data_IF_678742445149
#
_entry.id   IF_678742445149
#
_cell.length_a   1.000
_cell.length_b   1.000
_cell.length_c   1.000
_cell.angle_alpha   90.00
_cell.angle_beta   90.00
_cell.angle_gamma   90.00
#
_symmetry.space_group_name_H-M   'P 1'
#
loop_
_entity.id
_entity.type
_entity.pdbx_description
1 polymer ?
#
# COMPACT_ATOMS: atom_id res chain seq x y z
N UNK A 1 -44.25 21.59 -2.15
CA UNK A 1 -44.55 22.03 -3.88
C UNK A 1 -45.38 21.05 -4.19
N UNK A 2 -46.81 21.39 -4.67
CA UNK A 2 -47.58 20.85 -5.44
C UNK A 2 -47.15 20.54 -6.77
N UNK A 3 -47.05 19.13 -7.33
CA UNK A 3 -46.56 18.91 -8.25
C UNK A 3 -47.21 18.48 -9.20
N UNK A 4 -47.55 18.31 -10.65
CA UNK A 4 -48.23 18.46 -11.66
C UNK A 4 -47.69 17.53 -12.93
N UNK A 5 -46.43 17.51 -13.24
CA UNK A 5 -45.61 16.16 -14.11
C UNK A 5 -44.45 16.61 -13.61
N UNK A 6 -43.56 15.82 -14.24
CA UNK A 6 -42.07 15.26 -13.78
C UNK A 6 -41.70 16.33 -14.49
N UNK A 7 -41.25 17.54 -15.55
CA UNK A 7 -41.20 19.04 -15.96
C UNK A 7 -41.69 19.51 -15.25
N UNK A 8 -42.48 19.97 -14.31
CA UNK A 8 -43.23 20.53 -13.42
C UNK A 8 -42.51 20.92 -12.19
N UNK A 9 -41.74 19.27 -11.86
CA UNK A 9 -40.80 18.92 -10.92
C UNK A 9 -39.65 19.37 -10.44
N UNK A 10 -39.20 19.16 -11.85
CA UNK A 10 -37.63 19.48 -12.35
C UNK A 10 -37.31 21.00 -12.24
N UNK A 11 -38.32 21.88 -12.94
CA UNK A 11 -38.63 23.07 -13.17
C UNK A 11 -38.61 23.53 -11.49
N UNK A 12 -39.51 23.86 -10.47
CA UNK A 12 -40.01 23.86 -9.33
C UNK A 12 -38.62 23.65 -8.34
N UNK A 13 -37.76 21.91 -8.53
CA UNK A 13 -36.93 22.31 -7.79
C UNK A 13 -35.64 22.98 -8.25
N UNK A 14 -35.63 23.24 -9.44
CA UNK A 14 -33.98 24.56 -9.77
C UNK A 14 -34.86 25.58 -9.28
N UNK A 15 -36.01 25.99 -9.27
CA UNK A 15 -36.14 27.23 -8.39
C UNK A 15 -36.16 27.41 -7.07
N UNK A 16 -36.16 26.46 -6.35
CA UNK A 16 -35.61 25.96 -5.11
C UNK A 16 -33.95 25.76 -4.86
N UNK A 17 -33.43 25.96 -5.47
CA UNK A 17 -31.87 25.54 -5.95
C UNK A 17 -31.77 24.42 -5.64
N UNK A 18 -32.12 22.97 -6.21
CA UNK A 18 -31.63 22.01 -6.38
C UNK A 18 -31.99 21.65 -7.77
N UNK A 19 -30.60 20.87 -8.34
CA UNK A 19 -29.98 20.52 -9.64
C UNK A 19 -30.07 18.66 -9.36
N UNK A 20 -31.69 18.05 -9.90
CA UNK A 20 -31.78 16.88 -9.66
C UNK A 20 -30.80 16.25 -10.72
N UNK A 21 -30.11 16.56 -11.62
CA UNK A 21 -29.37 15.53 -12.83
C UNK A 21 -27.67 15.66 -12.55
N UNK A 22 -27.13 14.58 -11.80
CA UNK A 22 -26.18 14.32 -11.05
C UNK A 22 -24.94 14.99 -12.47
N UNK A 23 -24.99 14.95 -13.87
CA UNK A 23 -23.87 15.00 -15.07
C UNK A 23 -24.10 16.52 -14.51
N UNK A 24 -25.26 17.21 -14.62
CA UNK A 24 -25.34 18.95 -14.33
C UNK A 24 -24.43 19.34 -13.77
N UNK A 25 -24.56 18.43 -12.49
CA UNK A 25 -23.71 19.30 -11.20
C UNK A 25 -22.14 18.75 -11.55
N UNK A 26 -21.98 17.64 -11.89
CA UNK A 26 -20.56 17.33 -12.27
C UNK A 26 -20.10 18.45 -13.50
N UNK A 27 -20.56 18.80 -14.61
CA UNK A 27 -20.50 19.86 -15.43
C UNK A 27 -20.13 21.52 -14.54
N UNK A 28 -21.46 21.51 -13.95
CA UNK A 28 -21.04 23.03 -13.34
C UNK A 28 -19.71 23.58 -12.63
N UNK A 29 -19.40 22.08 -11.80
CA UNK A 29 -18.54 22.24 -10.92
C UNK A 29 -16.73 21.98 -11.31
N UNK A 30 -16.74 21.38 -12.23
CA UNK A 30 -15.56 21.53 -13.41
C UNK A 30 -15.74 22.73 -13.97
N UNK A 31 -16.30 22.83 -14.69
CA UNK A 31 -16.70 24.56 -15.76
C UNK A 31 -16.14 25.39 -14.59
N UNK A 32 -17.20 25.94 -13.57
CA UNK A 32 -16.57 26.58 -12.59
C UNK A 32 -14.99 26.49 -11.63
N UNK A 33 -14.69 25.46 -11.23
CA UNK A 33 -13.50 25.08 -10.71
C UNK A 33 -12.39 24.97 -11.66
N UNK A 34 -12.58 25.03 -12.97
CA UNK A 34 -11.62 25.68 -14.18
C UNK A 34 -10.97 27.00 -14.70
N UNK A 35 -12.59 27.26 -14.84
CA UNK A 35 -12.80 28.77 -14.55
C UNK A 35 -12.03 29.56 -13.21
N UNK A 36 -12.39 29.30 -12.24
CA UNK A 36 -11.38 30.05 -10.92
C UNK A 36 -9.88 29.66 -11.20
N UNK A 37 -9.66 28.74 -11.13
CA UNK A 37 -7.99 28.60 -11.91
C UNK A 37 -7.91 29.35 -12.58
N UNK A 38 -7.98 28.93 -13.78
CA UNK A 38 -7.07 29.66 -14.73
C UNK A 38 -7.61 31.30 -14.58
N UNK A 39 -8.35 32.07 -14.19
CA UNK A 39 -8.12 33.44 -13.55
C UNK A 39 -6.84 33.47 -12.77
N UNK A 40 -6.31 32.26 -12.51
CA UNK A 40 -5.01 32.62 -11.29
C UNK A 40 -3.69 32.03 -12.19
N UNK A 41 -3.80 31.81 -13.31
CA UNK A 41 -3.35 31.61 -14.43
C UNK A 41 -2.63 29.86 -13.78
N UNK A 42 -3.67 28.80 -12.79
CA UNK A 42 -3.23 27.82 -12.37
C UNK A 42 -4.23 26.77 -13.30
N UNK A 43 -4.41 25.67 -12.64
CA UNK A 43 -4.98 23.89 -13.26
C UNK A 43 -5.46 23.47 -12.21
N UNK A 44 -6.67 22.67 -12.24
CA UNK A 44 -7.56 22.40 -11.66
C UNK A 44 -6.81 20.35 -11.59
N UNK A 45 -6.16 19.95 -10.46
CA UNK A 45 -6.28 18.53 -10.55
C UNK A 45 -6.72 17.76 -10.71
N UNK A 46 -7.08 17.07 -11.56
CA UNK A 46 -8.32 15.66 -12.09
C UNK A 46 -8.31 14.86 -11.11
N UNK A 47 -9.78 14.83 -10.42
CA UNK A 47 -9.66 13.54 -9.34
C UNK A 47 -11.31 13.78 -9.95
N UNK A 48 -11.69 12.23 -10.88
CA UNK A 48 -13.42 11.99 -11.30
C UNK A 48 -13.50 11.21 -9.82
N UNK A 49 -13.19 10.27 -8.97
CA UNK A 49 -13.76 9.88 -8.02
C UNK A 49 -13.99 11.00 -7.15
N UNK A 50 -13.47 11.67 -6.17
CA UNK A 50 -13.93 13.16 -5.93
C UNK A 50 -15.15 14.09 -6.82
N UNK A 51 -14.53 14.16 -7.39
CA UNK A 51 -16.37 14.66 -8.46
C UNK A 51 -17.30 14.29 -8.28
N UNK A 52 -17.72 13.17 -8.23
CA UNK A 52 -18.67 11.81 -8.13
C UNK A 52 -19.00 11.94 -7.16
N UNK A 53 -18.21 12.05 -6.15
CA UNK A 53 -18.54 11.89 -4.47
C UNK A 53 -18.87 13.58 -4.06
N UNK A 54 -18.25 14.56 -5.02
CA UNK A 54 -18.87 15.91 -4.25
C UNK A 54 -19.92 16.19 -4.66
N UNK A 55 -20.23 15.73 -6.38
CA UNK A 55 -21.82 15.96 -6.82
C UNK A 55 -22.93 15.09 -6.25
N UNK A 56 -22.16 13.97 -5.28
CA UNK A 56 -23.33 13.20 -4.67
C UNK A 56 -24.09 14.20 -3.01
N UNK A 57 -22.96 14.93 -2.70
CA UNK A 57 -23.05 15.76 -1.51
C UNK A 57 -23.21 17.00 -1.99
N UNK A 58 -24.06 17.68 -2.82
CA UNK A 58 -24.54 19.05 -3.27
C UNK A 58 -25.78 18.77 -3.85
N UNK A 59 -26.50 19.91 -3.92
CA UNK A 59 -27.75 19.97 -4.86
C UNK A 59 -27.73 20.89 -5.49
N UNK A 60 -27.10 22.12 -4.70
CA UNK A 60 -26.57 23.78 -5.70
C UNK A 60 -25.56 23.69 -5.66
N UNK A 61 -24.55 23.02 -6.73
CA UNK A 61 -22.70 23.17 -6.52
C UNK A 61 -22.35 24.89 -6.61
N UNK A 62 -21.82 25.87 -5.44
CA UNK A 62 -21.51 27.00 -5.34
C UNK A 62 -19.87 26.37 -5.25
N UNK A 63 -19.25 26.89 -6.37
CA UNK A 63 -17.46 26.61 -6.67
C UNK A 63 -17.07 27.83 -6.28
N UNK A 64 -16.10 27.54 -4.75
CA UNK A 64 -15.08 28.59 -4.20
C UNK A 64 -13.95 27.98 -4.47
N UNK A 65 -12.84 28.91 -4.91
CA UNK A 65 -10.97 28.61 -4.39
C UNK A 65 -10.79 29.45 -2.88
N UNK A 66 -10.04 28.60 -2.20
CA UNK A 66 -9.55 29.08 -0.95
C UNK A 66 -7.90 29.00 -1.09
N UNK A 67 -7.81 29.74 -0.06
CA UNK A 67 -6.16 30.17 -0.50
C UNK A 67 -5.58 29.10 0.86
N UNK A 68 -4.07 28.17 0.57
CA UNK A 68 -3.44 27.72 1.90
C UNK A 68 -1.81 28.36 1.97
N UNK A 69 -1.64 27.90 3.43
CA UNK A 69 -0.38 28.46 3.76
C UNK A 69 0.85 28.23 3.09
N UNK A 70 1.56 28.44 2.19
CA UNK A 70 2.62 28.33 1.05
C UNK A 70 3.57 27.13 1.89
N UNK A 71 3.84 27.33 3.29
CA UNK A 71 4.99 26.68 3.90
C UNK A 71 4.29 24.89 4.05
N UNK A 72 2.50 24.88 3.28
CA UNK A 72 2.57 23.42 3.57
C UNK A 72 3.09 22.50 2.37
N UNK A 73 3.74 23.20 1.42
CA UNK A 73 4.29 23.09 0.17
C UNK A 73 5.52 21.94 -0.05
N UNK A 74 6.05 22.30 1.79
CA UNK A 74 7.27 21.75 1.94
C UNK A 74 6.92 19.97 2.74
N UNK A 75 5.55 19.82 2.09
CA UNK A 75 5.11 18.53 2.13
C UNK A 75 5.02 17.74 1.06
N UNK A 76 5.36 16.46 1.29
CA UNK A 76 4.69 15.67 -0.13
C UNK A 76 3.53 15.89 -0.88
N UNK A 77 3.46 16.19 -2.01
CA UNK A 77 2.01 16.76 -2.52
C UNK A 77 1.17 15.42 -2.41
N UNK A 78 1.31 14.24 -2.17
CA UNK A 78 0.62 13.36 -2.12
C UNK A 78 0.06 13.37 -0.63
N UNK A 79 0.29 13.63 0.24
CA UNK A 79 -0.18 13.87 1.50
C UNK A 79 -1.08 15.29 1.68
N UNK A 80 -0.50 16.20 1.21
CA UNK A 80 -1.49 17.81 0.81
C UNK A 80 -2.73 17.06 0.18
N UNK A 81 -2.93 16.30 -1.00
CA UNK A 81 -3.75 16.01 -2.06
C UNK A 81 -4.89 14.97 -0.97
N UNK A 82 -4.21 14.29 0.01
CA UNK A 82 -4.70 13.24 0.41
C UNK A 82 -5.50 13.73 1.43
N UNK A 83 -4.93 14.46 2.67
CA UNK A 83 -5.50 15.19 3.34
C UNK A 83 -6.87 16.27 2.99
N UNK A 84 -6.99 17.02 1.76
CA UNK A 84 -7.63 17.77 1.27
C UNK A 84 -8.62 17.10 0.67
N UNK A 85 -8.36 15.52 0.27
CA UNK A 85 -9.58 14.74 -0.72
C UNK A 85 -10.50 14.09 0.77
N UNK A 86 -9.60 13.54 1.43
CA UNK A 86 -9.99 12.77 2.31
C UNK A 86 -11.44 13.11 3.42
N UNK A 87 -10.79 14.05 3.86
CA UNK A 87 -11.40 14.66 4.92
C UNK A 87 -12.18 16.00 4.87
N UNK A 88 -11.81 16.64 3.88
CA UNK A 88 -12.38 17.61 3.20
C UNK A 88 -13.17 17.76 1.96
N UNK A 89 -13.51 16.92 0.75
CA UNK A 89 -13.37 16.98 -0.12
C UNK A 89 -13.16 18.00 -1.22
N UNK A 90 -11.36 18.90 -1.17
CA UNK A 90 -11.32 19.58 -1.86
C UNK A 90 -10.50 19.19 -2.99
N UNK A 91 -10.24 20.03 -3.67
CA UNK A 91 -10.08 19.73 -5.51
C UNK A 91 -8.75 20.21 -5.14
N UNK A 92 -7.37 19.62 -5.28
CA UNK A 92 -6.43 20.45 -5.40
C UNK A 92 -5.57 21.30 -6.59
N UNK A 93 -5.42 22.23 -6.81
CA UNK A 93 -4.86 23.12 -7.84
C UNK A 93 -3.41 23.16 -8.12
N UNK A 94 -3.15 23.20 -9.15
CA UNK A 94 -1.03 22.88 -9.54
C UNK A 94 -1.24 24.08 -10.70
N UNK A 95 0.17 24.45 -10.24
CA UNK A 95 0.51 25.01 -11.74
C UNK A 95 0.88 24.36 -12.92
N UNK A 96 0.44 25.12 -14.46
CA UNK A 96 0.52 24.55 -15.35
C UNK A 96 1.98 23.97 -15.89
N UNK A 97 2.66 24.53 -15.48
CA UNK A 97 4.37 24.91 -16.02
C UNK A 97 5.12 23.88 -15.48
N UNK A 98 4.76 23.98 -14.21
CA UNK A 98 6.15 23.36 -13.29
C UNK A 98 5.30 22.15 -13.06
N UNK A 99 4.31 21.51 -12.64
CA UNK A 99 3.13 20.85 -12.40
C UNK A 99 3.09 20.14 -11.03
N UNK A 100 3.59 21.15 -9.75
CA UNK A 100 3.71 21.33 -8.55
C UNK A 100 2.61 22.17 -8.27
N UNK A 101 1.69 21.56 -7.21
CA UNK A 101 0.96 22.05 -6.36
C UNK A 101 1.11 23.42 -5.97
N UNK A 102 -0.21 23.83 -5.81
CA UNK A 102 -0.24 25.67 -5.77
C UNK A 102 -1.10 25.35 -4.46
N UNK A 103 -0.53 26.89 -3.67
CA UNK A 103 -0.88 27.04 -2.47
C UNK A 103 -2.28 27.26 -2.94
N UNK A 104 -3.18 26.54 -3.16
CA UNK A 104 -5.09 26.92 -3.35
C UNK A 104 -5.44 25.35 -3.58
N UNK A 105 -6.74 25.59 -3.14
CA UNK A 105 -7.64 24.35 -2.99
C UNK A 105 -8.90 25.06 -3.30
N UNK A 106 -9.89 23.94 -4.46
CA UNK A 106 -11.28 23.71 -4.48
C UNK A 106 -12.30 23.77 -3.69
N UNK A 107 -13.15 24.09 -3.17
CA UNK A 107 -14.29 24.03 -2.50
C UNK A 107 -15.80 24.22 -2.86
N UNK A 108 -16.30 23.08 -2.80
CA UNK A 108 -17.79 23.20 -3.28
C UNK A 108 -18.57 23.22 -2.15
N UNK A 109 -19.40 24.80 -2.30
CA UNK A 109 -20.41 24.68 -1.07
C UNK A 109 -21.65 24.63 -1.93
N UNK A 110 -22.93 24.68 -1.23
CA UNK A 110 -24.04 24.07 -1.78
C UNK A 110 -25.40 25.71 -1.59
N UNK A 111 -24.71 26.37 -1.16
CA UNK A 111 -25.52 27.88 -1.03
C UNK A 111 -24.65 29.27 -2.20
N UNK A 112 -25.63 30.03 -2.39
CA UNK A 112 -24.56 31.43 -2.87
C UNK A 112 -24.99 32.09 -1.48
N UNK A 113 -23.71 32.57 -1.05
CA UNK A 113 -23.12 33.10 0.02
C UNK A 113 -23.49 34.86 -0.29
N UNK A 114 -24.02 35.75 0.51
CA UNK A 114 -23.65 37.15 0.33
C UNK A 114 -22.80 37.62 0.14
N UNK A 115 -21.73 36.63 0.96
CA UNK A 115 -20.16 37.59 0.73
C UNK A 115 -19.62 37.06 -0.53
N UNK A 116 -20.16 36.47 -1.13
CA UNK A 116 -19.30 35.91 -2.45
C UNK A 116 -18.57 34.49 -1.99
N UNK A 117 -18.88 34.17 -0.87
CA UNK A 117 -18.44 32.58 -0.14
C UNK A 117 -16.90 33.09 0.50
N UNK A 118 -17.04 34.01 0.51
CA UNK A 118 -15.18 34.99 1.23
C UNK A 118 -15.13 33.97 3.09
N UNK A 119 -16.18 33.94 3.64
CA UNK A 119 -16.45 33.47 4.77
C UNK A 119 -16.24 32.00 4.88
N UNK A 120 -17.33 31.23 4.17
CA UNK A 120 -17.12 29.49 3.69
C UNK A 120 -15.44 29.72 3.29
N UNK A 121 -14.46 30.18 2.55
CA UNK A 121 -13.12 29.44 2.26
C UNK A 121 -12.01 29.80 3.30
N UNK A 122 -12.58 31.39 3.94
CA UNK A 122 -11.57 31.22 4.95
C UNK A 122 -11.49 30.36 6.03
N UNK A 123 -13.20 30.02 6.24
CA UNK A 123 -13.59 28.94 7.54
C UNK A 123 -12.86 27.41 7.18
N UNK A 124 -12.58 27.08 5.86
CA UNK A 124 -12.20 25.98 5.44
C UNK A 124 -11.05 26.14 5.27
N UNK A 125 -9.88 27.13 4.53
CA UNK A 125 -8.93 27.42 4.87
C UNK A 125 -8.20 27.35 6.37
N UNK A 126 -9.11 27.45 7.48
CA UNK A 126 -8.61 27.31 8.79
C UNK A 126 -8.43 25.98 9.33
N UNK A 127 -9.73 25.32 8.67
CA UNK A 127 -9.85 23.45 8.70
C UNK A 127 -8.64 22.92 8.28
N UNK A 128 -8.29 23.49 6.74
CA UNK A 128 -7.18 22.48 6.16
C UNK A 128 -5.73 23.09 6.87
N UNK A 129 -5.83 24.37 7.52
CA UNK A 129 -4.31 24.62 7.93
C UNK A 129 -4.21 23.82 9.24
N UNK A 130 -5.17 23.13 9.82
CA UNK A 130 -5.10 22.54 10.99
C UNK A 130 -4.39 21.02 10.92
N UNK A 131 -5.24 20.85 9.87
CA UNK A 131 -4.88 19.33 9.45
C UNK A 131 -3.45 19.38 8.60
N UNK A 132 -3.20 20.26 7.91
CA UNK A 132 -1.59 20.39 7.65
C UNK A 132 -0.87 20.29 8.44
N UNK A 133 -1.23 21.27 9.60
CA UNK A 133 -0.04 21.29 10.68
C UNK A 133 0.63 20.19 11.15
N UNK A 134 -0.81 19.57 11.67
CA UNK A 134 -0.77 17.82 11.94
C UNK A 134 0.19 16.96 11.10
N UNK A 135 -0.10 17.23 9.42
CA UNK A 135 1.09 16.39 8.82
C UNK A 135 2.54 16.44 8.71
N UNK A 136 2.53 18.16 9.04
CA UNK A 136 3.82 18.51 8.94
C UNK A 136 4.30 18.12 10.07
N UNK A 137 4.06 17.97 11.31
CA UNK A 137 4.69 17.81 12.09
C UNK A 137 5.05 16.15 12.26
N UNK A 138 4.14 15.42 12.00
CA UNK A 138 4.27 13.95 11.51
C UNK A 138 5.73 13.58 10.36
N UNK A 139 5.62 14.55 9.66
CA UNK A 139 6.51 14.57 8.28
C UNK A 139 7.62 15.21 9.04
N UNK A 140 7.69 16.08 9.60
CA UNK A 140 9.04 16.88 10.12
C UNK A 140 9.86 15.42 11.45
N UNK A 141 8.93 15.03 12.12
CA UNK A 141 9.51 13.89 12.88
C UNK A 141 9.63 12.64 12.45
N UNK A 142 9.23 12.14 10.86
CA UNK A 142 9.64 11.05 10.54
C UNK A 142 11.01 11.18 9.11
N UNK A 143 11.18 12.70 9.01
CA UNK A 143 12.35 13.21 8.37
C UNK A 143 13.35 13.40 8.77
N UNK A 144 13.25 13.35 10.56
CA UNK A 144 14.91 13.81 11.61
C UNK A 144 15.66 12.59 11.78
N UNK A 145 15.39 11.38 10.67
CA UNK A 145 16.04 9.98 10.75
C UNK A 145 16.03 9.52 9.83
N UNK A 146 17.17 8.51 9.31
CA UNK A 146 17.18 7.68 8.26
C UNK A 146 15.82 6.75 8.40
N UNK A 147 15.42 6.47 6.67
CA UNK A 147 14.25 5.53 6.59
C UNK A 147 14.84 4.45 7.73
N UNK A 148 15.84 3.58 7.68
CA UNK A 148 15.93 2.46 8.27
C UNK A 148 16.27 3.07 9.36
N UNK A 149 16.07 2.49 10.64
CA UNK A 149 16.27 2.84 12.18
C UNK A 149 16.09 1.33 12.69
N UNK A 150 17.09 0.73 13.39
CA UNK A 150 17.25 -0.54 14.22
C UNK A 150 15.69 0.05 15.35
N UNK A 151 15.40 0.81 15.80
CA UNK A 151 14.06 1.05 16.30
C UNK A 151 12.75 1.16 15.46
N UNK A 152 12.50 1.38 13.99
CA UNK A 152 11.70 1.21 13.36
C UNK A 152 12.37 -0.38 12.91
N UNK A 153 13.08 -1.12 12.89
CA UNK A 153 12.79 -2.37 12.94
C UNK A 153 12.11 -3.31 13.70
N UNK A 154 12.32 -2.99 15.04
CA UNK A 154 12.08 -3.47 16.50
C UNK A 154 10.49 -3.47 16.55
N UNK A 155 10.39 -1.86 15.65
CA UNK A 155 8.31 -1.85 15.23
C UNK A 155 7.89 -2.81 14.79
N UNK A 156 8.50 -3.19 13.26
CA UNK A 156 8.10 -3.97 12.57
C UNK A 156 7.90 -5.53 13.03
N UNK A 157 8.92 -5.34 14.07
CA UNK A 157 8.90 -6.98 14.86
C UNK A 157 7.91 -7.24 15.31
N UNK A 158 7.00 -6.25 15.95
CA UNK A 158 5.99 -6.65 16.63
C UNK A 158 4.88 -6.59 16.07
N UNK A 159 4.75 -5.95 14.88
CA UNK A 159 3.85 -5.37 14.60
C UNK A 159 3.31 -7.24 13.66
N UNK A 160 2.08 -8.06 14.03
CA UNK A 160 2.08 -9.53 13.47
C UNK A 160 1.03 -9.23 11.33
N UNK A 161 1.79 -10.22 11.22
CA UNK A 161 1.63 -10.66 9.60
C UNK A 161 0.62 -11.27 9.47
N UNK A 162 0.55 -12.31 9.97
CA UNK A 162 0.01 -13.21 10.15
C UNK A 162 0.41 -14.48 11.24
N UNK A 163 -0.76 -14.10 12.59
CA UNK A 163 0.04 -15.53 13.18
C UNK A 163 0.68 -16.90 13.19
N UNK A 164 0.84 -17.30 11.95
CA UNK A 164 1.56 -18.50 11.14
C UNK A 164 2.50 -18.24 10.71
N UNK A 165 2.20 -16.68 10.64
CA UNK A 165 3.79 -16.45 9.47
C UNK A 165 4.43 -15.16 9.62
N UNK A 166 4.52 -15.13 11.23
CA UNK A 166 5.63 -14.03 11.65
C UNK A 166 4.90 -12.25 11.67
N UNK A 167 5.97 -12.03 12.23
CA UNK A 167 6.02 -10.39 12.36
C UNK A 167 5.95 -9.86 10.82
N UNK A 168 5.38 -8.52 10.93
CA UNK A 168 5.88 -7.59 9.26
C UNK A 168 7.65 -8.08 8.62
N UNK A 169 8.08 -8.02 10.44
CA UNK A 169 9.88 -8.14 9.93
C UNK A 169 10.13 -9.18 9.19
N UNK A 170 9.77 -10.34 9.82
CA UNK A 170 9.91 -11.80 9.19
C UNK A 170 9.26 -11.58 7.89
N UNK A 171 8.47 -11.03 7.34
CA UNK A 171 8.16 -10.88 6.02
C UNK A 171 8.85 -10.49 5.44
N UNK A 172 9.66 -9.32 5.75
CA UNK A 172 10.89 -8.70 4.94
C UNK A 172 12.21 -9.05 4.78
N UNK A 173 12.17 -10.14 5.57
CA UNK A 173 13.40 -11.01 5.71
C UNK A 173 13.29 -12.56 4.51
N UNK A 174 12.20 -12.95 4.53
CA UNK A 174 11.84 -13.70 3.49
C UNK A 174 11.79 -13.09 2.29
N UNK A 175 11.35 -12.11 1.80
CA UNK A 175 10.92 -11.27 1.14
C UNK A 175 12.43 -10.74 0.15
N UNK A 176 13.64 -10.47 0.97
CA UNK A 176 14.20 -10.03 0.92
C UNK A 176 15.30 -11.29 0.01
N UNK A 177 15.55 -12.38 1.11
CA UNK A 177 16.14 -13.60 0.65
C UNK A 177 15.54 -14.22 -0.65
N UNK A 178 14.42 -14.41 -1.11
CA UNK A 178 13.60 -14.49 -2.17
C UNK A 178 14.01 -13.57 -3.54
N UNK A 179 14.03 -11.98 -3.26
CA UNK A 179 14.26 -11.24 -4.43
C UNK A 179 15.99 -11.47 -4.72
N UNK A 180 16.85 -11.40 -3.80
CA UNK A 180 18.30 -12.02 -3.46
C UNK A 180 18.15 -12.83 -5.09
N UNK A 181 17.74 -14.05 -4.90
CA UNK A 181 17.13 -14.97 -6.06
C UNK A 181 16.89 -15.05 -7.04
N UNK A 182 16.04 -14.17 -7.11
CA UNK A 182 15.50 -13.44 -8.21
C UNK A 182 16.20 -12.50 -9.18
N UNK A 183 17.08 -11.96 -8.86
CA UNK A 183 17.96 -10.69 -9.20
C UNK A 183 18.69 -11.49 -10.88
N UNK A 184 19.20 -12.75 -11.10
CA UNK A 184 19.64 -13.56 -11.85
C UNK A 184 18.74 -13.44 -13.09
N UNK A 185 17.27 -13.69 -12.50
CA UNK A 185 16.03 -14.37 -13.91
C UNK A 185 15.48 -12.69 -13.96
N UNK A 186 15.70 -10.97 -13.20
CA UNK A 186 15.62 -10.21 -13.68
C UNK A 186 16.20 -9.70 -14.15
N UNK A 187 17.71 -9.24 -13.68
CA UNK A 187 18.96 -8.83 -14.53
C UNK A 187 19.00 -7.50 -13.24
N UNK A 188 18.49 -7.97 -11.89
CA UNK A 188 18.81 -7.03 -11.26
C UNK A 188 20.03 -6.64 -10.51
N UNK A 189 19.91 -5.85 -10.15
CA UNK A 189 21.20 -5.53 -9.08
C UNK A 189 21.06 -5.67 -7.46
N UNK A 190 21.80 -6.88 -7.06
CA UNK A 190 21.86 -7.02 -6.02
C UNK A 190 21.94 -6.61 -4.96
N UNK A 191 22.86 -5.63 -4.94
CA UNK A 191 23.03 -4.52 -3.71
C UNK A 191 21.96 -3.71 -3.49
N UNK A 192 20.91 -3.17 -4.78
CA UNK A 192 19.93 -2.33 -4.81
C UNK A 192 18.89 -2.84 -4.17
N UNK A 193 18.51 -4.19 -4.76
CA UNK A 193 17.73 -5.22 -3.99
C UNK A 193 17.62 -5.31 -2.53
N UNK A 194 18.92 -5.85 -2.12
CA UNK A 194 19.00 -5.71 -0.42
C UNK A 194 18.67 -4.69 0.14
N UNK A 195 18.65 -3.79 -0.37
CA UNK A 195 18.81 -2.59 0.03
C UNK A 195 17.12 -2.30 0.49
N UNK A 196 16.54 -2.04 -1.48
CA UNK A 196 15.00 -1.74 -1.59
C UNK A 196 14.66 -2.74 -0.45
N UNK A 197 14.95 -4.02 -0.50
CA UNK A 197 14.07 -5.13 0.30
C UNK A 197 14.15 -4.56 2.11
N UNK A 198 15.22 -4.09 2.55
CA UNK A 198 15.23 -3.75 3.70
C UNK A 198 14.51 -2.98 4.63
N UNK A 199 14.35 -1.82 3.31
CA UNK A 199 13.74 -0.68 3.62
C UNK A 199 11.49 -0.59 3.22
N UNK A 200 11.32 -1.37 1.96
CA UNK A 200 10.29 -1.57 1.78
C UNK A 200 9.19 -1.39 2.68
N UNK A 201 9.03 -1.90 3.97
CA UNK A 201 8.29 -2.03 4.91
C UNK A 201 8.09 -0.69 5.49
N UNK A 202 9.58 -0.15 5.86
CA UNK A 202 9.85 0.73 7.05
C UNK A 202 8.82 1.90 7.46
N UNK A 203 8.28 2.46 5.97
CA UNK A 203 7.15 3.00 6.31
C UNK A 203 6.08 3.09 7.01
N UNK A 204 5.48 1.98 7.48
CA UNK A 204 4.33 1.81 8.32
C UNK A 204 4.96 1.38 9.62
N UNK A 205 5.72 1.93 9.96
CA UNK A 205 5.81 2.39 11.60
C UNK A 205 5.93 3.95 11.55
N UNK A 206 6.00 4.52 10.61
CA UNK A 206 6.41 6.02 10.44
C UNK A 206 4.80 6.80 11.27
N UNK A 207 4.88 7.81 11.51
CA UNK A 207 3.68 8.27 12.46
C UNK A 207 2.74 9.31 11.04
N UNK A 208 3.24 9.79 9.54
CA UNK A 208 2.76 10.17 8.40
C UNK A 208 2.05 9.05 7.94
N UNK A 209 2.52 7.38 7.76
CA UNK A 209 1.75 6.41 7.54
C UNK A 209 0.89 5.81 8.64
N UNK A 210 1.08 6.07 9.90
CA UNK A 210 0.51 5.68 10.70
C UNK A 210 -1.17 6.78 10.85
N UNK A 211 -0.74 7.83 10.35
CA UNK A 211 -2.23 8.67 9.91
C UNK A 211 -2.58 9.19 8.48
N UNK A 212 -2.02 8.24 7.87
CA UNK A 212 -2.11 8.23 5.93
C UNK A 212 -2.10 6.68 5.63
N UNK A 213 -2.67 5.67 5.88
CA UNK A 213 -2.41 4.38 5.98
C UNK A 213 -1.87 4.08 4.04
N UNK A 214 -3.15 5.05 3.09
CA UNK A 214 -3.37 4.77 1.85
C UNK A 214 -1.75 5.48 0.73
N UNK A 215 -0.95 6.06 2.23
CA UNK A 215 0.38 6.27 1.41
C UNK A 215 1.65 5.35 1.89
N UNK A 216 1.34 3.94 2.41
CA UNK A 216 2.68 3.16 2.14
C UNK A 216 2.84 3.06 0.89
N UNK A 217 4.24 2.93 0.98
CA UNK A 217 5.33 3.08 -0.25
C UNK A 217 5.65 4.06 -0.63
N UNK A 218 4.23 5.39 -1.03
CA UNK A 218 4.59 6.46 -1.56
C UNK A 218 5.50 7.47 -0.20
N UNK A 219 4.90 6.80 0.75
CA UNK A 219 5.64 7.89 1.82
C UNK A 219 7.29 7.38 2.44
N UNK A 220 7.73 5.99 1.90
CA UNK A 220 8.91 5.32 2.07
C UNK A 220 9.73 5.64 0.83
N UNK A 221 9.41 5.63 -0.05
CA UNK A 221 10.06 6.28 -1.63
C UNK A 221 10.67 7.75 -1.01
N UNK A 222 9.81 8.72 -0.74
CA UNK A 222 9.95 9.84 -0.59
C UNK A 222 11.14 10.08 0.67
N UNK A 223 10.92 9.38 1.59
CA UNK A 223 11.94 9.41 3.25
C UNK A 223 13.08 8.63 2.70
N UNK A 224 13.22 7.88 1.58
CA UNK A 224 14.47 7.01 1.31
C UNK A 224 15.19 7.86 0.15
N UNK A 225 14.78 8.92 -0.52
CA UNK A 225 15.34 9.55 -1.14
C UNK A 225 16.15 10.88 -0.50
N UNK A 226 15.19 11.55 0.63
CA UNK A 226 16.07 11.98 1.47
C UNK A 226 16.86 11.82 2.02
N UNK A 227 17.00 10.63 2.53
CA UNK A 227 17.15 10.04 3.69
C UNK A 227 18.64 8.96 3.42
N UNK A 228 18.97 8.23 2.32
CA UNK A 228 19.58 7.22 1.73
C UNK A 228 20.20 7.98 0.57
N UNK A 229 20.81 8.89 0.26
CA UNK A 229 21.17 9.27 -0.67
C UNK A 229 20.61 9.13 -2.36
N UNK A 230 19.97 9.37 -2.16
CA UNK A 230 18.39 9.74 -3.84
C UNK A 230 19.28 8.79 -4.36
N UNK A 231 18.74 7.29 -4.04
CA UNK A 231 18.69 6.30 -5.42
C UNK A 231 17.57 5.93 -5.84
N UNK A 232 17.13 6.50 -7.15
CA UNK A 232 15.89 6.07 -7.41
C UNK A 232 15.87 5.10 -7.71
N UNK A 233 16.17 3.79 -8.35
CA UNK A 233 15.93 3.04 -8.21
C UNK A 233 15.49 1.73 -7.06
N UNK A 234 16.14 2.37 -5.94
CA UNK A 234 15.52 1.90 -4.53
C UNK A 234 14.29 2.17 -4.04
N UNK A 235 14.55 3.65 -4.28
CA UNK A 235 13.29 5.10 -3.72
C UNK A 235 12.01 4.06 -4.71
N UNK A 236 11.51 4.28 -5.94
CA UNK A 236 10.98 3.47 -6.57
C UNK A 236 10.29 2.01 -6.66
N UNK A 237 11.67 1.30 -6.20
CA UNK A 237 11.15 0.03 -5.39
C UNK A 237 10.45 0.25 -4.12
N UNK A 238 10.70 0.61 -3.53
CA UNK A 238 10.37 0.72 -2.23
C UNK A 238 8.31 1.56 -2.30
N UNK A 239 8.31 2.12 -3.23
CA UNK A 239 6.65 2.35 -3.90
C UNK A 239 6.14 1.35 -4.87
N UNK A 240 6.94 0.83 -5.67
CA UNK A 240 6.60 0.11 -6.50
C UNK A 240 6.31 -2.03 -6.56
N UNK A 241 6.62 -1.92 -5.19
CA UNK A 241 6.62 -3.34 -4.99
C UNK A 241 5.24 -3.99 -4.63
N UNK A 242 4.44 -3.08 -4.05
CA UNK A 242 3.01 -3.12 -4.15
C UNK A 242 2.73 -3.45 -5.51
N UNK A 243 2.69 -3.16 -6.59
CA UNK A 243 2.36 -2.95 -7.84
C UNK A 243 2.61 -4.10 -8.73
N UNK A 244 1.53 -4.50 -9.32
CA UNK A 244 0.39 -3.99 -9.69
C UNK A 244 -0.78 -4.35 -8.61
N UNK A 245 -1.91 -3.50 -8.47
CA UNK A 245 -2.37 -3.27 -7.38
C UNK A 245 -4.10 -4.11 -8.18
N UNK A 246 -3.80 -3.87 -9.28
CA UNK A 246 -5.19 -4.17 -9.88
C UNK A 246 -5.48 -4.12 -11.65
N UNK A 247 -5.81 -5.10 -11.91
CA UNK A 247 -6.17 -5.35 -13.73
C UNK A 247 -5.16 -4.62 -14.13
N UNK A 248 -5.64 -3.19 -13.80
CA UNK A 248 -5.51 -1.72 -14.75
C UNK A 248 -4.64 -1.00 -14.34
N UNK A 249 -3.49 -1.61 -13.52
CA UNK A 249 -2.68 -0.77 -12.57
C UNK A 249 -1.59 -0.56 -13.73
N UNK A 250 -0.38 -0.08 -13.40
CA UNK A 250 1.43 0.18 -13.96
C UNK A 250 1.42 -1.28 -13.64
N UNK A 251 2.46 -1.22 -14.29
CA UNK A 251 3.65 -2.91 -13.95
C UNK A 251 4.88 -1.77 -14.09
N UNK A 252 5.64 -2.44 -12.88
CA UNK A 252 6.91 -1.89 -12.68
C UNK A 252 7.59 -2.18 -14.27
N UNK A 253 8.93 -0.99 -14.40
CA UNK A 253 9.97 -1.08 -15.38
C UNK A 253 10.57 -1.30 -14.75
N UNK A 254 11.67 -0.66 -13.68
CA UNK A 254 12.93 -1.14 -13.05
C UNK A 254 12.84 -2.16 -12.73
N UNK A 255 13.89 -3.11 -12.64
CA UNK A 255 14.66 -4.15 -12.92
C UNK A 255 14.72 -4.24 -11.17
N UNK A 256 14.28 -4.06 -10.14
CA UNK A 256 14.94 -3.76 -8.51
C UNK A 256 13.27 -3.76 -7.94
N UNK A 257 12.38 -2.78 -8.86
CA UNK A 257 11.20 -2.66 -8.15
C UNK A 257 10.39 -4.00 -8.93
N UNK A 258 10.61 -4.65 -10.59
CA UNK A 258 10.20 -5.75 -10.66
C UNK A 258 10.13 -7.03 -9.96
N UNK A 259 11.98 -7.07 -9.55
CA UNK A 259 12.24 -8.13 -8.58
C UNK A 259 11.89 -8.30 -7.23
N UNK A 260 11.34 -6.91 -6.51
CA UNK A 260 10.97 -6.81 -5.30
C UNK A 260 9.30 -6.74 -5.05
N UNK A 261 8.80 -6.25 -6.17
CA UNK A 261 7.10 -7.05 -6.52
C UNK A 261 6.91 -8.70 -6.33
N UNK A 262 7.62 -9.24 -7.12
CA UNK A 262 8.03 -10.64 -7.08
C UNK A 262 8.11 -11.18 -6.33
N UNK A 263 8.67 -11.12 -5.87
CA UNK A 263 9.45 -11.82 -4.20
C UNK A 263 8.26 -11.29 -3.01
N UNK A 264 7.76 -9.86 -3.23
CA UNK A 264 6.95 -9.71 -2.16
C UNK A 264 5.29 -10.73 -2.24
N UNK A 265 5.40 -10.50 -3.87
CA UNK A 265 3.42 -11.51 -3.70
C UNK A 265 3.89 -12.82 -3.99
N UNK A 266 5.49 -13.20 -4.20
CA UNK A 266 5.65 -14.85 -4.31
C UNK A 266 5.53 -15.11 -2.64
N UNK A 267 5.60 -14.91 -1.89
CA UNK A 267 6.27 -14.58 -0.23
C UNK A 267 4.53 -14.66 0.42
N UNK A 268 3.92 -13.84 -0.31
CA UNK A 268 2.27 -14.20 0.21
C UNK A 268 1.42 -15.19 -0.35
N UNK A 269 1.98 -15.42 -1.82
CA UNK A 269 1.55 -16.65 -2.29
C UNK A 269 1.39 -17.89 -1.24
N UNK A 270 2.97 -17.92 -1.29
CA UNK A 270 3.67 -19.59 -0.87
C UNK A 270 2.80 -19.09 0.77
N UNK A 271 3.49 -18.55 1.38
CA UNK A 271 2.98 -18.17 3.15
C UNK A 271 1.80 -18.60 2.98
N UNK A 272 0.73 -18.24 3.06
CA UNK A 272 -0.67 -18.45 2.59
C UNK A 272 -1.37 -20.05 1.97
N UNK A 273 -0.74 -20.72 1.03
CA UNK A 273 -0.97 -21.69 0.21
C UNK A 273 -0.01 -22.66 1.37
N UNK A 274 1.12 -22.77 1.79
CA UNK A 274 1.63 -23.14 3.20
C UNK A 274 0.86 -23.00 4.32
N UNK A 275 0.05 -22.39 4.60
CA UNK A 275 -0.76 -23.03 6.07
C UNK A 275 -2.16 -22.88 6.05
N UNK A 276 -2.82 -23.26 4.59
CA UNK A 276 -3.82 -23.72 4.01
C UNK A 276 -5.01 -22.64 4.22
N UNK A 277 -4.58 -21.26 4.11
CA UNK A 277 -5.68 -20.07 4.33
C UNK A 277 -5.57 -19.73 2.65
N UNK A 278 -6.24 -20.86 2.40
CA UNK A 278 -6.54 -20.27 0.43
C UNK A 278 -7.99 -19.88 0.27
N UNK A 279 -7.71 -18.62 -0.82
CA UNK A 279 -8.88 -18.37 -1.24
C UNK A 279 -10.39 -19.02 -2.02
N UNK A 280 -11.82 -18.89 -1.33
CA UNK A 280 -12.55 -19.61 -1.47
C UNK A 280 -13.28 -19.12 -2.16
N UNK A 281 -14.86 -19.90 -2.86
CA UNK A 281 -15.41 -18.78 -3.76
C UNK A 281 -15.87 -17.64 -3.65
N UNK A 282 -16.25 -16.50 -3.20
CA UNK A 282 -16.45 -14.75 -3.00
C UNK A 282 -15.11 -14.03 -2.04
N UNK A 283 -15.07 -15.48 -1.00
CA UNK A 283 -13.96 -14.84 -0.06
C UNK A 283 -12.30 -14.64 -0.59
N UNK A 284 -11.66 -13.73 -0.49
CA UNK A 284 -10.32 -13.15 -0.34
C UNK A 284 -9.85 -12.67 0.36
N UNK A 285 -9.90 -12.54 2.06
CA UNK A 285 -9.40 -12.07 2.79
C UNK A 285 -7.93 -11.46 2.36
N UNK A 286 -6.99 -12.40 2.34
CA UNK A 286 -5.94 -11.80 1.89
C UNK A 286 -5.48 -10.88 0.76
N UNK A 287 -6.00 -11.09 -0.13
CA UNK A 287 -6.07 -10.57 -1.85
C UNK A 287 -5.23 -11.28 -2.87
N UNK A 288 -5.00 -12.79 -2.41
CA UNK A 288 -4.49 -13.77 -3.48
C UNK A 288 -4.20 -13.57 -4.42
N UNK A 289 -5.98 -13.45 -4.64
CA UNK A 289 -6.19 -13.28 -6.51
C UNK A 289 -5.49 -12.12 -7.18
N UNK A 290 -5.16 -11.39 -6.67
CA UNK A 290 -4.74 -10.01 -7.02
C UNK A 290 -3.39 -9.96 -6.88
N UNK A 291 -2.66 -10.84 -6.10
CA UNK A 291 -1.04 -11.20 -5.85
C UNK A 291 -0.63 -12.06 -7.05
N UNK A 292 -1.94 -12.80 -7.19
CA UNK A 292 -1.25 -14.54 -8.61
C UNK A 292 -1.61 -13.43 -9.45
N UNK A 293 -2.34 -12.30 -9.66
CA UNK A 293 -2.80 -11.47 -11.32
C UNK A 293 -1.80 -10.46 -11.41
N UNK A 294 -1.14 -9.91 -10.54
CA UNK A 294 -0.32 -9.23 -10.41
C UNK A 294 1.02 -9.76 -10.71
N UNK A 295 1.54 -11.14 -10.40
CA UNK A 295 2.99 -11.82 -10.13
C UNK A 295 2.73 -12.02 -12.03
N UNK A 296 1.81 -12.69 -12.41
CA UNK A 296 1.24 -12.83 -13.88
C UNK A 296 2.09 -11.99 -14.54
N UNK A 297 1.50 -10.89 -14.47
CA UNK A 297 1.53 -9.63 -15.09
C UNK A 297 2.73 -8.90 -15.37
N UNK A 298 3.62 -9.42 -14.00
CA UNK A 298 4.96 -8.73 -13.74
C UNK A 298 6.11 -9.48 -14.74
N UNK A 299 5.37 -10.91 -14.59
CA UNK A 299 6.52 -11.90 -15.52
C UNK A 299 6.02 -11.89 -17.10
N UNK A 300 5.13 -11.95 -17.26
CA UNK A 300 4.64 -11.60 -19.13
C UNK A 300 5.68 -10.38 -19.49
N UNK A 301 4.60 -9.34 -18.47
CA UNK A 301 4.52 -8.12 -19.21
C UNK A 301 6.57 -7.91 -19.36
N UNK A 302 7.23 -8.24 -18.60
CA UNK A 302 8.89 -7.81 -18.30
C UNK A 302 9.76 -9.77 -19.24
N UNK A 303 9.10 -10.41 -19.35
CA UNK A 303 9.57 -11.50 -20.11
C UNK A 303 10.60 -12.77 -19.06
N UNK A 304 9.81 -12.21 -18.04
CA UNK A 304 11.19 -12.96 -16.72
C UNK A 304 10.65 -14.36 -16.75
N UNK A 305 11.81 -14.95 -17.09
CA UNK A 305 12.14 -16.85 -16.94
C UNK A 305 12.72 -16.63 -15.77
N UNK A 306 11.75 -17.53 -15.22
CA UNK A 306 12.03 -18.49 -13.38
C UNK A 306 11.15 -19.47 -13.61
N UNK A 307 11.83 -20.58 -13.27
CA UNK A 307 10.74 -22.12 -13.12
C UNK A 307 10.50 -22.30 -11.46
N UNK A 308 9.51 -21.85 -11.66
CA UNK A 308 8.82 -21.51 -10.04
C UNK A 308 8.58 -22.86 -9.44
N UNK A 309 8.41 -23.84 -10.36
CA UNK A 309 8.31 -25.17 -9.65
C UNK A 309 8.76 -26.26 -10.74
N UNK A 310 10.30 -26.82 -10.34
CA UNK A 310 10.95 -27.98 -10.67
C UNK A 310 9.82 -29.25 -10.48
N UNK A 311 9.65 -29.94 -11.35
CA UNK A 311 9.18 -31.22 -10.46
C UNK A 311 8.49 -31.98 -9.43
N UNK A 312 7.22 -31.90 -9.55
CA UNK A 312 6.62 -32.52 -8.38
C UNK A 312 6.78 -34.10 -7.87
N UNK A 313 7.57 -34.81 -8.87
CA UNK A 313 7.57 -36.01 -8.96
C UNK A 313 8.88 -36.83 -8.22
N UNK A 314 9.55 -35.90 -7.61
CA UNK A 314 10.94 -36.47 -6.34
C UNK A 314 10.55 -35.86 -5.39
N UNK A 315 9.39 -35.28 -5.07
CA UNK A 315 9.86 -35.02 -3.61
C UNK A 315 10.10 -33.37 -2.84
N UNK A 316 11.12 -32.79 -4.10
CA UNK A 316 11.85 -32.05 -3.61
C UNK A 316 11.21 -30.44 -5.02
N UNK A 317 10.94 -29.54 -3.88
CA UNK A 317 10.30 -28.42 -4.29
C UNK A 317 11.59 -27.41 -4.44
N UNK A 318 12.50 -27.73 -5.40
CA UNK A 318 13.71 -26.70 -5.71
C UNK A 318 13.50 -25.17 -5.86
N UNK A 319 14.32 -24.52 -5.25
CA UNK A 319 13.99 -23.06 -5.69
C UNK A 319 13.47 -22.24 -4.65
N UNK A 320 12.80 -21.05 -4.83
CA UNK A 320 12.20 -19.86 -4.50
C UNK A 320 11.16 -20.32 -3.22
N UNK A 321 9.97 -21.53 -3.60
CA UNK A 321 8.84 -21.69 -3.10
C UNK A 321 9.64 -22.53 -1.70
N UNK A 322 10.05 -23.94 -1.83
CA UNK A 322 10.45 -24.87 -1.05
C UNK A 322 11.59 -23.51 0.33
N UNK A 323 12.27 -22.76 -0.12
CA UNK A 323 12.87 -21.75 0.81
C UNK A 323 11.87 -21.16 1.81
N UNK A 324 10.62 -20.25 1.18
CA UNK A 324 10.06 -19.73 1.48
C UNK A 324 9.01 -20.79 2.94
N UNK A 325 8.87 -21.79 2.24
CA UNK A 325 8.19 -22.48 2.67
C UNK A 325 8.66 -23.61 4.06
N UNK A 326 10.17 -23.79 4.10
CA UNK A 326 11.57 -24.36 5.16
C UNK A 326 11.35 -23.39 6.02
N UNK A 327 11.28 -21.60 5.58
CA UNK A 327 11.82 -20.26 6.65
C UNK A 327 10.47 -20.25 7.38
N UNK A 328 8.97 -20.62 7.00
CA UNK A 328 7.91 -20.76 7.79
C UNK A 328 7.75 -22.38 8.69
N UNK A 329 8.39 -23.19 8.51
CA UNK A 329 8.12 -24.64 9.00
C UNK A 329 9.35 -24.15 10.13
N UNK A 330 10.47 -24.22 10.24
CA UNK A 330 11.65 -23.93 10.76
C UNK A 330 11.06 -22.64 12.08
N UNK A 331 10.37 -21.57 12.13
CA UNK A 331 9.80 -20.87 12.86
C UNK A 331 8.59 -21.30 13.41
N UNK A 332 7.79 -22.14 12.88
CA UNK A 332 6.59 -22.48 13.35
C UNK A 332 7.35 -24.13 14.41
N UNK A 333 8.20 -24.53 14.13
CA UNK A 333 9.11 -25.50 15.19
C UNK A 333 9.55 -24.79 15.96
N UNK A 334 10.14 -23.58 15.85
CA UNK A 334 10.26 -23.22 16.66
C UNK A 334 10.27 -21.93 18.11
N UNK A 335 8.67 -21.65 17.64
CA UNK A 335 7.89 -21.50 18.28
C UNK A 335 7.32 -22.29 19.20
N UNK A 336 6.85 -23.96 18.66
CA UNK A 336 6.40 -24.50 19.12
C UNK A 336 7.74 -25.44 20.18
N UNK A 337 8.75 -24.83 20.38
CA UNK A 337 9.87 -25.22 21.41
C UNK A 337 9.93 -24.01 22.57
N UNK A 338 9.27 -23.10 22.29
CA UNK A 338 9.91 -21.93 23.53
C UNK A 338 9.49 -21.72 24.52
N UNK A 339 8.17 -22.57 24.90
CA UNK A 339 7.70 -22.94 26.00
C UNK A 339 8.39 -23.69 26.80
N UNK A 340 8.97 -24.92 25.91
CA UNK A 340 9.58 -25.88 26.41
C UNK A 340 11.32 -25.81 26.86
N UNK A 341 11.52 -24.60 26.26
CA UNK A 341 12.74 -24.22 26.25
C UNK A 341 13.29 -23.45 27.50
N UNK A 342 11.54 -23.05 28.28
CA UNK A 342 11.77 -22.36 29.21
C UNK A 342 11.91 -23.96 30.58
N UNK A 343 11.89 -25.06 30.51
CA UNK A 343 12.00 -25.93 31.21
C UNK A 343 13.48 -26.46 31.05
N UNK A 344 14.22 -26.10 29.66
CA UNK A 344 15.18 -27.20 30.17
C UNK A 344 16.74 -26.77 30.50
N UNK A 345 16.97 -25.58 31.33
CA UNK A 345 17.88 -25.62 32.76
C UNK A 345 17.36 -26.67 33.35
N UNK A 346 16.25 -26.67 34.27
CA UNK A 346 15.87 -27.50 34.83
C UNK A 346 15.69 -29.12 34.38
N UNK A 347 15.61 -29.39 33.16
CA UNK A 347 15.74 -30.99 32.66
C UNK A 347 17.32 -31.62 32.71
N UNK A 348 18.32 -30.12 31.74
CA UNK A 348 19.64 -30.46 31.58
C UNK A 348 20.07 -30.39 32.57
N UNK A 349 19.94 -30.37 34.24
CA UNK A 349 20.66 -30.67 35.24
C UNK A 349 20.03 -31.88 35.63
N UNK A 350 18.88 -32.89 35.18
CA UNK A 350 18.87 -33.99 35.36
C UNK A 350 19.46 -35.21 34.74
N UNK A 351 19.08 -35.01 33.06
CA UNK A 351 19.64 -36.06 32.46
C UNK A 351 20.91 -35.98 31.04
N UNK A 352 21.35 -35.02 31.65
CA UNK A 352 22.63 -34.77 30.90
C UNK A 352 21.94 -34.31 28.80
N UNK A 353 23.03 -33.18 28.95
CA UNK A 353 23.00 -32.56 27.48
C UNK A 353 22.28 -34.04 26.03
N UNK A 354 22.76 -34.04 26.08
CA UNK A 354 22.77 -35.98 25.13
C UNK A 354 21.60 -36.21 24.73
N UNK A 355 21.44 -36.44 25.90
CA UNK A 355 19.71 -36.88 25.82
C UNK A 355 18.53 -36.00 25.90
N UNK A 356 18.65 -34.87 26.18
CA UNK A 356 17.63 -33.97 25.64
C UNK A 356 17.89 -33.58 24.36
N UNK A 357 18.85 -33.44 23.72
CA UNK A 357 19.26 -33.24 22.43
C UNK A 357 18.76 -34.30 21.67
N UNK A 358 18.67 -35.59 21.87
CA UNK A 358 17.84 -36.72 21.51
C UNK A 358 16.76 -36.65 21.55
N UNK A 359 16.28 -36.28 22.97
CA UNK A 359 14.37 -35.92 22.76
C UNK A 359 13.98 -35.20 22.23
N UNK A 360 14.50 -34.19 22.25
CA UNK A 360 14.69 -32.99 20.93
C UNK A 360 14.08 -33.15 20.01
N UNK A 361 15.35 -33.85 19.33
CA UNK A 361 15.03 -34.04 17.81
C UNK A 361 13.76 -35.50 17.68
N UNK A 362 13.49 -36.22 18.65
CA UNK A 362 12.38 -37.11 18.28
C UNK A 362 11.05 -36.55 18.56
N UNK A 363 10.92 -35.37 19.32
CA UNK A 363 9.76 -34.52 19.68
C UNK A 363 9.22 -33.62 17.88
N UNK A 364 10.39 -33.10 17.45
CA UNK A 364 10.17 -32.37 16.57
C UNK A 364 10.87 -33.31 15.34
N UNK A 365 9.65 -34.36 14.41
CA UNK A 365 10.31 -34.38 13.48
C UNK A 365 9.82 -33.38 12.35
N UNK A 366 11.14 -32.92 11.50
CA UNK A 366 10.81 -31.82 10.21
C UNK A 366 10.31 -32.84 9.37
N UNK A 367 10.06 -33.73 8.75
CA UNK A 367 9.49 -34.38 7.90
C UNK A 367 7.92 -34.16 8.08
N UNK A 368 6.88 -34.33 9.19
CA UNK A 368 5.64 -34.50 9.21
C UNK A 368 5.36 -32.90 9.08
N UNK A 369 5.98 -31.52 9.91
CA UNK A 369 5.32 -30.62 9.21
C UNK A 369 5.96 -30.46 7.72
N UNK A 370 6.64 -30.38 7.42
CA UNK A 370 7.37 -30.15 5.88
C UNK A 370 6.31 -30.89 4.71
N UNK A 371 5.53 -32.24 5.27
CA UNK A 371 4.98 -33.06 4.02
C UNK A 371 3.24 -31.88 4.29
N UNK A 372 3.11 -31.71 5.29
CA UNK A 372 1.55 -31.03 4.78
C UNK A 372 2.12 -29.23 4.62
N UNK A 373 3.03 -29.07 5.03
CA UNK A 373 2.88 -27.95 3.68
C UNK A 373 3.29 -27.89 2.37
N UNK A 374 4.12 -29.15 1.49
CA UNK A 374 4.18 -29.19 0.47
C UNK A 374 2.60 -29.87 -0.03
N UNK A 375 2.05 -30.34 0.92
CA UNK A 375 0.90 -30.95 0.43
C UNK A 375 -0.26 -30.26 0.03
N UNK A 376 0.09 -28.66 1.07
CA UNK A 376 -0.52 -27.79 1.09
C UNK A 376 -0.60 -26.89 -0.46
N UNK A 377 0.50 -26.82 -0.97
CA UNK A 377 1.27 -26.45 -2.04
C UNK A 377 1.08 -26.99 -3.32
N UNK A 378 0.58 -27.69 -3.39
CA UNK A 378 -0.19 -28.95 -4.83
C UNK A 378 -0.77 -28.10 -5.85
N UNK A 379 -1.60 -27.41 -5.36
CA UNK A 379 -2.71 -27.09 -6.07
C UNK A 379 -2.26 -25.17 -6.82
N UNK A 380 -1.07 -24.69 -6.04
CA UNK A 380 -0.70 -23.94 -6.39
C UNK A 380 -0.58 -23.06 -7.81
N UNK A 381 0.15 -24.16 -8.71
CA UNK A 381 0.65 -24.51 -9.72
C UNK A 381 -0.93 -23.93 -10.74
N UNK A 382 -1.62 -24.73 -10.25
CA UNK A 382 -3.23 -24.71 -11.24
C UNK A 382 -3.57 -23.51 -10.73
N UNK A 383 -3.69 -22.66 -9.62
CA UNK A 383 -3.72 -21.55 -9.22
C UNK A 383 -3.68 -20.29 -10.21
N UNK A 384 -2.62 -20.76 -10.54
CA UNK A 384 -1.48 -19.64 -11.24
C UNK A 384 -1.55 -19.92 -12.43
N UNK A 385 -1.78 -20.94 -13.25
CA UNK A 385 -2.19 -21.34 -14.48
C UNK A 385 -3.42 -20.64 -14.75
N UNK A 386 -4.87 -20.92 -14.37
CA UNK A 386 -5.80 -20.32 -14.05
C UNK A 386 -5.76 -18.90 -14.66
N UNK A 387 -4.81 -18.08 -13.86
CA UNK A 387 -4.86 -16.30 -14.53
C UNK A 387 -3.50 -16.17 -14.94
N UNK A 388 -3.12 -17.12 -16.49
CA UNK A 388 -2.57 -16.83 -17.42
C UNK A 388 -3.24 -16.91 -18.44
#
# INVERSE_FOLDING_TARGET
LPVTSAADHASKLRGAKVLIEREERKTIILEQASRLCAAKGLELVEDIGLLEEVAGLVEWPVVLLGDMDRDFLTLPGEVIRLSMRTHQKYFAVRDPKTKSLAPHFIVVANIEAKDGGKAIAAGNARVLSARLSDAQFFWKVDTATPLYTEERKAKLAKIVFHQKLGSVWDKVERVRALAEELCAATGADQKLVREAANLCKMDLVTETVGEFPELQGQVGRQLSALTNGNRESVAAAIEDHYRPLGPNDRVPTDPVAVTLALADKLDTLVGFWAIDEKPTGSSDPYALRRAALGMVRLITSRGVRVNLFEDVEGGHWPGVVSRVARSITERRAAETIEPERALLPAIVRHAGQERVRAALASIIAPADITDAVLTNLRDLPAFLADRL
#
